data_IF_801492992384
#
_entry.id   IF_801492992384
#
_cell.length_a   1.000
_cell.length_b   1.000
_cell.length_c   1.000
_cell.angle_alpha   90.00
_cell.angle_beta   90.00
_cell.angle_gamma   90.00
#
_symmetry.space_group_name_H-M   'P 1'
#
loop_
_entity.id
_entity.type
_entity.pdbx_description
1 polymer ?
#
# COMPACT_ATOMS: atom_id res chain seq x y z
N UNK A 1 29.00 27.61 -1.79
CA UNK A 1 28.78 27.14 -0.34
C UNK A 1 27.48 27.65 0.72
N UNK A 2 27.20 28.95 0.59
CA UNK A 2 25.55 29.56 1.63
C UNK A 2 24.49 28.76 0.87
N UNK A 3 24.92 28.96 -0.19
CA UNK A 3 23.28 27.85 -1.10
C UNK A 3 22.99 26.57 -0.76
N UNK A 4 24.43 26.03 -0.81
CA UNK A 4 24.14 24.44 -0.40
C UNK A 4 24.14 24.42 1.40
N UNK A 5 24.59 25.43 1.67
CA UNK A 5 24.05 25.04 3.50
C UNK A 5 22.63 25.76 3.92
N UNK A 6 22.20 26.55 3.42
CA UNK A 6 20.65 26.73 2.97
C UNK A 6 20.00 25.71 2.36
N UNK A 7 20.23 24.73 1.62
CA UNK A 7 19.95 23.79 0.89
C UNK A 7 19.47 22.67 1.59
N UNK A 8 20.94 22.42 2.36
CA UNK A 8 20.59 21.50 3.32
C UNK A 8 19.84 21.91 4.55
N UNK A 9 19.99 22.79 5.16
CA UNK A 9 19.49 22.94 6.10
C UNK A 9 17.54 23.51 5.57
N UNK A 10 17.26 23.63 4.52
CA UNK A 10 15.57 23.83 4.32
C UNK A 10 15.57 22.05 3.88
N UNK A 11 16.01 21.29 3.27
CA UNK A 11 16.18 19.38 3.33
C UNK A 11 16.37 18.94 4.54
N UNK A 12 16.54 19.19 5.61
CA UNK A 12 17.00 19.00 6.86
C UNK A 12 15.39 19.38 7.60
N UNK A 13 15.12 20.36 7.52
CA UNK A 13 13.45 20.93 7.85
C UNK A 13 12.21 19.93 7.62
N UNK A 14 12.55 19.66 6.46
CA UNK A 14 11.68 18.83 6.04
C UNK A 14 11.79 17.66 5.37
N UNK A 15 12.16 16.34 6.47
CA UNK A 15 13.20 15.25 5.41
C UNK A 15 12.10 14.27 4.72
N UNK A 16 12.46 13.93 3.65
CA UNK A 16 11.54 12.79 3.05
C UNK A 16 11.71 11.69 4.01
N UNK A 17 10.49 11.11 4.01
CA UNK A 17 10.12 10.15 4.76
C UNK A 17 9.98 8.17 4.20
N UNK A 18 10.27 7.66 4.34
CA UNK A 18 10.43 6.59 3.85
C UNK A 18 9.26 5.64 5.05
N UNK A 19 8.18 5.06 4.96
CA UNK A 19 7.03 4.80 5.90
C UNK A 19 6.91 3.27 5.36
N UNK A 20 6.81 2.20 6.07
CA UNK A 20 6.98 0.61 6.24
C UNK A 20 5.58 0.80 7.56
N UNK A 21 4.87 -0.17 7.33
CA UNK A 21 3.04 -0.81 8.33
C UNK A 21 3.87 -2.26 8.53
N UNK A 22 3.76 -2.71 9.52
CA UNK A 22 3.29 -3.95 10.06
C UNK A 22 1.90 -4.18 9.63
N UNK A 23 1.88 -5.66 9.31
CA UNK A 23 0.60 -6.23 9.14
C UNK A 23 -0.52 -5.88 11.02
N UNK A 24 -1.23 -5.34 10.71
CA UNK A 24 -2.46 -4.94 11.97
C UNK A 24 -2.18 -3.24 12.21
N UNK A 25 -1.17 -2.79 11.16
CA UNK A 25 -0.57 -1.37 11.74
C UNK A 25 -1.22 -0.49 10.55
N UNK A 26 -2.41 -0.56 9.83
CA UNK A 26 -2.85 -0.24 8.84
C UNK A 26 -3.24 1.50 9.74
N UNK A 27 -3.90 1.68 10.68
CA UNK A 27 -4.46 2.66 11.10
C UNK A 27 -3.33 3.67 11.64
N UNK A 28 -2.43 3.13 11.88
CA UNK A 28 -1.29 3.88 12.56
C UNK A 28 -0.53 4.42 11.49
N UNK A 29 -0.26 3.90 9.98
CA UNK A 29 0.42 3.97 8.76
C UNK A 29 -0.81 5.39 8.33
N UNK A 30 -2.27 4.98 8.34
CA UNK A 30 -2.47 6.30 7.53
C UNK A 30 -2.65 7.49 8.56
N UNK A 31 -2.37 7.45 10.17
CA UNK A 31 -2.28 8.78 10.57
C UNK A 31 -0.94 9.51 10.60
N UNK A 32 0.07 8.64 10.14
CA UNK A 32 1.51 8.62 9.84
C UNK A 32 1.50 9.33 8.83
N UNK A 33 1.12 8.58 7.41
CA UNK A 33 0.79 9.45 6.31
C UNK A 33 0.02 10.93 6.62
N UNK A 34 -1.09 11.23 7.46
CA UNK A 34 -1.70 12.13 7.08
C UNK A 34 -1.08 13.14 7.76
N UNK A 35 -0.44 13.03 9.11
CA UNK A 35 0.63 14.23 10.12
C UNK A 35 1.85 14.37 9.10
N UNK A 36 2.41 13.60 8.46
CA UNK A 36 3.58 13.77 7.43
C UNK A 36 3.33 14.43 5.95
N UNK A 37 2.09 14.84 5.71
CA UNK A 37 1.47 15.80 4.83
C UNK A 37 1.20 17.20 5.32
N UNK A 38 0.55 17.08 6.76
CA UNK A 38 0.38 18.28 7.61
C UNK A 38 1.76 19.29 7.56
N UNK A 39 2.58 18.50 7.46
CA UNK A 39 4.16 19.02 8.25
C UNK A 39 4.58 19.53 6.54
N UNK A 40 4.13 19.59 5.62
CA UNK A 40 4.92 19.12 4.53
C UNK A 40 6.50 18.32 4.22
N UNK A 41 5.72 16.82 5.01
CA UNK A 41 7.20 16.15 4.68
C UNK A 41 6.68 15.19 3.80
N UNK A 42 7.87 14.81 2.72
CA UNK A 42 7.12 14.08 1.39
C UNK A 42 7.52 12.85 1.92
N UNK A 43 6.50 11.76 1.63
CA UNK A 43 6.44 10.35 1.70
C UNK A 43 7.28 10.22 0.18
N UNK A 44 8.43 9.45 -0.17
CA UNK A 44 9.29 8.79 -1.04
C UNK A 44 9.35 7.52 -1.22
N UNK A 45 9.39 7.20 -2.59
CA UNK A 45 8.87 6.02 -3.03
C UNK A 45 9.98 4.63 -3.10
N UNK A 46 10.94 5.37 -2.25
CA UNK A 46 12.27 4.29 -2.49
C UNK A 46 13.29 4.83 -0.56
N UNK A 47 13.94 3.51 -0.57
CA UNK A 47 14.64 4.27 0.90
C UNK A 47 15.96 4.54 0.53
N UNK A 48 16.65 4.79 -1.10
CA UNK A 48 17.55 5.89 -1.17
C UNK A 48 17.71 7.42 -1.25
N UNK A 49 16.42 7.41 -1.37
CA UNK A 49 15.60 8.94 -1.25
C UNK A 49 14.87 9.45 0.36
N UNK A 50 15.45 8.54 1.13
CA UNK A 50 14.41 8.99 2.82
C UNK A 50 15.99 9.65 3.43
N UNK A 51 15.25 10.38 4.09
CA UNK A 51 16.20 10.79 5.59
C UNK A 51 15.37 10.53 6.82
N UNK A 52 14.50 9.89 6.73
CA UNK A 52 13.82 9.26 7.95
C UNK A 52 12.80 8.06 7.22
N UNK A 53 13.38 6.99 8.21
CA UNK A 53 12.45 5.42 8.09
C UNK A 53 11.57 5.48 9.18
N UNK A 54 10.07 5.72 8.66
CA UNK A 54 9.05 5.69 9.90
C UNK A 54 8.26 3.97 9.95
N UNK A 55 8.66 3.51 10.76
CA UNK A 55 8.19 2.13 11.45
C UNK A 55 6.76 2.06 11.79
N UNK A 56 5.62 1.78 11.06
CA UNK A 56 4.14 1.69 11.99
C UNK A 56 3.81 -0.09 12.19
N UNK A 57 3.76 0.24 13.35
CA UNK A 57 3.74 -1.11 14.25
C UNK A 57 4.82 -1.62 14.70
N UNK A 58 4.79 -3.15 15.35
CA UNK A 58 5.79 -3.81 15.70
C UNK A 58 6.30 -4.95 14.63
N UNK A 59 7.08 -4.65 13.86
CA UNK A 59 7.29 -5.72 12.66
C UNK A 59 8.13 -7.54 13.60
N UNK A 60 7.45 -8.10 13.25
CA UNK A 60 7.64 -9.58 13.55
C UNK A 60 9.22 -9.74 12.84
N UNK A 61 9.98 -11.31 12.68
CA UNK A 61 11.09 -11.27 12.93
C UNK A 61 11.37 -11.47 11.38
N UNK A 62 10.62 -11.61 10.24
CA UNK A 62 10.39 -11.66 8.68
C UNK A 62 10.40 -9.90 8.77
N UNK A 63 9.46 -9.46 8.58
CA UNK A 63 9.42 -7.62 8.60
C UNK A 63 10.89 -6.79 9.15
N UNK A 64 10.95 -7.57 10.65
CA UNK A 64 12.42 -6.98 11.22
C UNK A 64 13.18 -7.17 10.33
N UNK A 65 13.57 -8.12 9.90
CA UNK A 65 14.94 -8.17 8.97
C UNK A 65 14.71 -7.87 7.64
N UNK A 66 13.56 -7.79 7.10
CA UNK A 66 13.32 -6.56 5.77
C UNK A 66 13.96 -5.28 6.00
N UNK A 67 13.16 -4.67 7.27
CA UNK A 67 12.89 -3.45 7.80
C UNK A 67 14.98 -3.13 7.96
N UNK A 68 15.24 -4.24 8.81
CA UNK A 68 17.22 -3.83 8.91
C UNK A 68 17.57 -3.71 7.79
N UNK A 69 17.32 -4.87 6.21
CA UNK A 69 18.04 -4.13 5.15
C UNK A 69 18.15 -3.26 4.66
N UNK A 70 16.75 -2.59 4.63
CA UNK A 70 16.50 -1.11 4.31
C UNK A 70 17.26 0.06 4.94
N UNK A 71 17.01 0.03 6.49
CA UNK A 71 17.70 0.95 6.82
C UNK A 71 19.42 1.36 6.88
N UNK A 72 19.83 0.07 6.53
CA UNK A 72 21.64 -0.21 6.49
C UNK A 72 21.99 0.07 5.01
N UNK A 73 20.77 0.24 4.26
CA UNK A 73 20.98 0.30 2.53
C UNK A 73 20.55 2.16 2.24
N UNK A 74 20.04 2.69 3.36
CA UNK A 74 19.86 4.23 3.68
C UNK A 74 20.69 5.03 3.58
N UNK A 75 20.91 5.99 2.71
CA UNK A 75 22.35 7.13 2.61
C UNK A 75 22.29 7.77 4.49
N UNK A 76 23.07 8.16 4.85
CA UNK A 76 23.19 9.35 6.45
C UNK A 76 23.49 10.71 5.01
N UNK A 77 22.94 11.25 5.97
CA UNK A 77 22.82 11.54 7.33
C UNK A 77 20.71 11.05 7.63
N UNK A 78 20.68 10.23 8.58
CA UNK A 78 19.11 9.08 8.39
C UNK A 78 18.81 8.88 9.70
N UNK A 79 17.38 8.74 9.98
CA UNK A 79 16.80 8.66 11.28
C UNK A 79 15.28 7.43 11.32
N UNK A 80 15.57 6.67 12.27
CA UNK A 80 14.42 5.61 12.52
C UNK A 80 12.92 6.05 13.52
N UNK A 81 12.03 5.78 13.10
CA UNK A 81 11.14 6.32 14.05
C UNK A 81 9.96 4.86 14.16
N UNK A 82 10.21 4.29 15.12
CA UNK A 82 9.15 3.45 15.50
C UNK A 82 7.79 3.79 16.14
N UNK A 83 7.05 3.46 15.66
CA UNK A 83 4.75 3.70 16.02
C UNK A 83 4.46 2.13 16.59
N UNK A 84 3.93 2.43 17.92
CA UNK A 84 2.98 1.34 18.14
C UNK A 84 1.70 1.07 16.83
N UNK A 85 0.75 -0.29 17.19
CA UNK A 85 0.11 -0.21 16.43
C UNK A 85 -1.02 0.45 16.42
N UNK A 86 -1.35 0.92 17.88
CA UNK A 86 -2.42 1.68 18.02
C UNK A 86 -2.09 2.82 18.10
N UNK A 87 -0.76 3.56 17.88
CA UNK A 87 -1.01 4.94 17.73
C UNK A 87 -1.12 6.24 17.73
N UNK A 88 -1.78 7.14 18.70
CA UNK A 88 -3.06 8.40 18.87
C UNK A 88 -1.73 9.59 17.67
N UNK A 89 -2.35 10.14 17.34
CA UNK A 89 -1.86 11.42 16.51
C UNK A 89 -0.89 11.94 17.46
N UNK A 90 -0.84 12.36 18.42
CA UNK A 90 -0.50 13.05 19.14
C UNK A 90 1.31 12.07 19.94
N UNK A 91 0.98 10.99 20.09
CA UNK A 91 2.43 10.18 20.16
C UNK A 91 2.99 10.07 18.37
N UNK A 92 2.18 10.15 17.77
CA UNK A 92 2.88 10.35 16.01
C UNK A 92 3.70 11.56 15.94
N UNK A 93 2.70 13.10 16.23
CA UNK A 93 3.19 14.01 16.28
C UNK A 93 4.49 14.11 16.94
N UNK A 94 4.71 13.76 18.14
CA UNK A 94 5.70 13.65 18.56
C UNK A 94 7.20 13.19 19.10
N UNK A 95 6.49 12.36 18.25
CA UNK A 95 7.60 11.28 17.13
C UNK A 95 8.14 11.47 16.57
N UNK A 96 7.94 12.07 15.62
CA UNK A 96 8.54 13.01 14.35
C UNK A 96 8.89 14.44 14.73
N UNK A 97 8.55 15.12 15.77
CA UNK A 97 9.42 15.81 16.29
C UNK A 97 10.72 16.09 16.87
N UNK A 98 10.84 14.84 17.81
CA UNK A 98 11.63 14.82 18.22
C UNK A 98 12.66 13.78 17.51
N UNK A 99 12.83 13.28 16.32
CA UNK A 99 13.88 12.38 15.78
C UNK A 99 14.73 13.58 15.00
N UNK A 100 15.78 12.94 15.22
CA UNK A 100 17.08 13.27 15.69
C UNK A 100 17.96 12.83 14.03
N UNK A 101 18.41 13.34 13.15
CA UNK A 101 19.40 12.78 12.13
C UNK A 101 20.30 12.20 12.49
N UNK A 102 20.48 10.80 12.44
CA UNK A 102 21.71 10.67 12.79
C UNK A 102 22.94 10.75 11.42
N UNK A 103 24.00 11.33 12.06
CA UNK A 103 25.60 11.14 10.88
C UNK A 103 25.49 10.50 10.41
N UNK A 104 26.15 10.65 9.09
CA UNK A 104 26.83 9.33 8.43
C UNK A 104 27.88 8.84 9.15
N UNK A 105 27.93 7.35 9.09
CA UNK A 105 28.84 6.65 9.22
C UNK A 105 30.20 7.27 8.73
N UNK A 106 31.25 7.35 9.34
CA UNK A 106 32.47 7.88 8.22
C UNK A 106 32.79 6.87 7.21
N UNK A 107 32.88 6.94 6.12
CA UNK A 107 33.84 5.71 5.08
C UNK A 107 34.86 5.02 5.60
N UNK A 108 34.13 3.77 5.55
CA UNK A 108 35.07 2.35 6.30
C UNK A 108 35.75 2.80 4.76
N UNK A 109 37.20 2.81 4.81
CA UNK A 109 38.69 2.58 3.84
C UNK A 109 38.36 1.00 4.29
N UNK A 110 37.58 0.38 3.31
CA UNK A 110 37.83 -1.20 2.79
C UNK A 110 37.62 -0.64 1.02
N UNK A 111 39.30 -0.63 0.59
CA UNK A 111 39.24 -0.75 -0.89
C UNK A 111 38.78 -2.13 -0.78
N UNK A 112 37.43 -2.22 -1.53
CA UNK A 112 36.94 -3.12 -2.23
C UNK A 112 37.37 -3.07 -3.78
N UNK A 113 38.55 -2.80 -4.05
CA UNK A 113 38.34 -3.42 -5.69
C UNK A 113 37.59 -4.24 -6.11
N UNK A 114 36.19 -3.48 -6.43
CA UNK A 114 35.25 -4.58 -6.82
C UNK A 114 35.99 -4.83 -8.17
N UNK A 115 36.05 -6.14 -8.73
CA UNK A 115 36.61 -7.02 -10.00
C UNK A 115 35.08 -6.32 -11.31
N UNK A 116 35.67 -5.42 -12.02
CA UNK A 116 35.10 -5.32 -13.00
C UNK A 116 34.59 -6.54 -13.55
N UNK A 117 33.35 -6.77 -13.66
CA UNK A 117 32.66 -7.98 -14.54
C UNK A 117 33.43 -7.71 -15.97
N UNK A 118 33.99 -9.03 -15.97
CA UNK A 118 34.79 -9.34 -17.90
C UNK A 118 34.03 -9.26 -18.53
N UNK A 119 33.77 -8.12 -19.68
CA UNK A 119 33.29 -8.18 -21.10
C UNK A 119 33.25 -9.29 -21.73
N UNK A 120 32.10 -9.95 -22.02
CA UNK A 120 31.90 -11.17 -23.47
C UNK A 120 31.88 -10.19 -24.00
N UNK A 121 31.77 -11.17 -25.61
CA UNK A 121 31.53 -10.24 -27.27
C UNK A 121 29.54 -10.91 -27.47
N UNK A 122 29.40 -9.65 -27.78
CA UNK A 122 27.92 -9.54 -28.28
C UNK A 122 27.24 -9.94 -29.68
N UNK A 123 26.69 -10.70 -29.52
CA UNK A 123 25.63 -11.03 -30.83
C UNK A 123 25.05 -12.59 -31.17
N UNK A 124 24.76 -13.32 -30.11
CA UNK A 124 24.44 -14.93 -30.47
C UNK A 124 23.28 -15.30 -30.17
N UNK A 125 22.45 -15.25 -30.52
CA UNK A 125 21.28 -16.28 -30.08
C UNK A 125 20.55 -16.47 -28.98
N UNK A 126 20.38 -15.66 -27.75
CA UNK A 126 20.38 -15.42 -26.70
C UNK A 126 19.06 -16.02 -25.89
N UNK A 127 19.57 -17.00 -24.97
CA UNK A 127 18.99 -17.68 -23.63
C UNK A 127 19.03 -16.53 -22.44
N UNK A 128 17.81 -15.83 -22.79
CA UNK A 128 17.83 -14.56 -21.23
C UNK A 128 18.37 -15.44 -19.87
N UNK A 129 18.91 -14.65 -19.41
CA UNK A 129 18.90 -14.94 -17.67
C UNK A 129 17.84 -14.98 -16.82
N UNK A 130 18.17 -16.25 -16.14
CA UNK A 130 16.99 -16.55 -15.18
C UNK A 130 16.92 -15.81 -13.94
N UNK A 131 16.38 -14.71 -13.69
CA UNK A 131 16.54 -13.49 -12.18
C UNK A 131 15.34 -14.32 -10.98
N UNK A 132 15.68 -14.62 -9.94
CA UNK A 132 15.09 -14.62 -8.78
C UNK A 132 14.61 -13.08 -7.98
N UNK A 133 13.78 -12.52 -8.30
CA UNK A 133 13.33 -11.19 -7.47
C UNK A 133 12.23 -11.05 -6.22
N UNK A 134 12.85 -10.97 -5.29
CA UNK A 134 11.76 -10.89 -4.23
C UNK A 134 11.01 -9.26 -4.81
N UNK A 135 9.74 -9.19 -4.78
CA UNK A 135 9.05 -7.84 -4.57
C UNK A 135 7.87 -7.89 -3.37
N UNK A 136 8.57 -6.90 -2.46
CA UNK A 136 8.27 -6.52 -0.92
C UNK A 136 8.66 -7.40 0.33
N UNK A 137 8.54 -7.43 1.09
CA UNK A 137 7.74 -6.97 2.09
C UNK A 137 7.69 -5.45 2.50
N UNK A 138 9.11 -4.94 2.15
CA UNK A 138 9.23 -3.27 2.71
C UNK A 138 9.35 -2.79 0.75
N UNK A 139 7.88 -2.17 0.30
CA UNK A 139 8.09 -1.27 -1.16
C UNK A 139 6.92 -0.57 -0.47
N UNK A 140 7.09 0.89 -1.04
CA UNK A 140 6.32 1.84 -1.40
C UNK A 140 4.98 1.18 -1.64
N UNK A 141 3.95 1.79 -1.94
CA UNK A 141 2.78 1.50 -2.12
C UNK A 141 2.54 -0.03 -2.55
N UNK A 142 2.56 -0.18 -1.76
CA UNK A 142 2.82 -1.98 -1.28
C UNK A 142 1.30 -2.42 -0.46
N UNK A 143 0.93 -3.54 -0.04
CA UNK A 143 0.70 -4.15 1.05
C UNK A 143 1.46 -4.48 1.81
N UNK A 144 0.93 -4.04 3.40
CA UNK A 144 2.04 -4.42 4.20
C UNK A 144 2.19 -6.03 4.26
N UNK A 145 3.02 -7.03 4.67
CA UNK A 145 3.04 -8.01 4.95
C UNK A 145 2.87 -8.94 4.01
N UNK A 146 2.71 -8.29 2.69
CA UNK A 146 3.23 -8.79 1.61
C UNK A 146 4.28 -9.24 0.97
N UNK A 147 5.01 -10.28 0.41
CA UNK A 147 5.90 -10.70 -0.36
C UNK A 147 5.63 -11.47 -1.49
N UNK A 148 5.88 -11.17 -2.97
CA UNK A 148 6.35 -12.28 -4.05
C UNK A 148 7.90 -12.27 -4.27
N UNK A 149 7.75 -13.98 -4.30
CA UNK A 149 9.00 -14.42 -4.88
C UNK A 149 8.88 -15.06 -6.61
N UNK A 150 9.45 -13.90 -7.43
CA UNK A 150 9.15 -13.78 -8.90
C UNK A 150 10.18 -14.56 -9.12
N UNK A 151 9.74 -15.40 -10.38
CA UNK A 151 10.87 -15.93 -11.30
C UNK A 151 11.09 -15.00 -12.85
N UNK A 152 12.02 -14.64 -13.52
CA UNK A 152 11.66 -13.33 -14.08
C UNK A 152 12.74 -14.00 -15.15
N UNK A 153 12.59 -13.82 -16.52
CA UNK A 153 13.28 -14.13 -17.79
C UNK A 153 13.20 -12.88 -18.71
N UNK A 154 14.04 -11.70 -18.66
CA UNK A 154 14.00 -10.24 -19.15
C UNK A 154 12.85 -9.74 -18.34
N UNK A 155 12.07 -9.05 -18.42
CA UNK A 155 11.12 -8.54 -17.85
C UNK A 155 9.94 -9.38 -17.06
N UNK A 156 9.57 -10.61 -17.76
CA UNK A 156 8.69 -11.37 -18.02
C UNK A 156 8.60 -12.46 -16.88
N UNK A 157 7.59 -12.70 -16.44
CA UNK A 157 7.06 -13.42 -15.01
C UNK A 157 7.13 -14.45 -15.65
N UNK A 158 7.92 -15.43 -15.54
CA UNK A 158 7.71 -16.94 -15.33
C UNK A 158 7.22 -18.00 -14.85
N UNK A 159 7.18 -17.44 -13.35
CA UNK A 159 6.79 -18.14 -12.44
C UNK A 159 6.51 -16.86 -10.92
N UNK A 160 5.58 -17.29 -10.12
CA UNK A 160 5.71 -16.25 -8.86
C UNK A 160 4.55 -17.02 -8.10
N UNK A 161 5.05 -16.59 -6.58
CA UNK A 161 4.98 -16.88 -5.57
C UNK A 161 4.45 -16.32 -4.81
N UNK A 162 3.19 -15.92 -3.66
CA UNK A 162 2.94 -15.15 -2.73
C UNK A 162 3.01 -16.00 -1.56
N UNK A 163 4.20 -14.68 -0.81
CA UNK A 163 4.16 -14.91 0.50
C UNK A 163 3.63 -13.92 1.48
N UNK A 164 3.14 -14.57 2.61
CA UNK A 164 2.38 -13.58 3.62
C UNK A 164 3.78 -13.25 5.01
N UNK A 165 4.63 -12.72 4.90
CA UNK A 165 5.72 -12.16 6.04
C UNK A 165 4.79 -11.64 7.33
N UNK A 166 5.16 -12.06 8.54
CA UNK A 166 4.83 -12.13 9.35
C UNK A 166 2.82 -11.89 9.68
N UNK A 167 2.33 -13.20 10.00
CA UNK A 167 0.82 -12.76 9.89
C UNK A 167 0.13 -12.10 11.18
N UNK A 168 -0.79 -11.72 10.03
CA UNK A 168 -1.56 -10.53 11.04
C UNK A 168 -2.38 -10.93 11.94
N UNK A 169 -2.06 -10.95 13.75
CA UNK A 169 -2.37 -11.15 14.91
C UNK A 169 -3.87 -10.21 15.15
N UNK A 170 -4.33 -9.08 14.77
CA UNK A 170 -5.35 -8.25 14.91
C UNK A 170 -6.44 -7.94 13.96
N UNK A 171 -7.56 -7.80 14.35
CA UNK A 171 -8.78 -7.95 12.74
C UNK A 171 -8.52 -6.84 12.21
N UNK A 172 -8.62 -7.03 10.77
CA UNK A 172 -8.72 -5.89 10.03
C UNK A 172 -9.04 -4.56 9.65
N UNK A 173 -8.46 -3.63 9.71
CA UNK A 173 -8.61 -2.64 10.30
C UNK A 173 -10.00 -1.86 9.29
N UNK A 174 -10.17 -1.98 7.96
CA UNK A 174 -11.18 -1.61 7.25
C UNK A 174 -12.08 -2.30 7.72
N UNK A 175 -12.35 -3.74 8.03
CA UNK A 175 -13.58 -4.44 7.99
C UNK A 175 -14.55 -4.28 9.41
N UNK A 176 -13.65 -2.94 9.81
CA UNK A 176 -13.72 -2.79 11.54
C UNK A 176 -15.23 -2.52 11.77
N UNK A 177 -16.00 -1.43 10.99
CA UNK A 177 -17.20 -1.07 11.33
C UNK A 177 -18.37 -2.17 11.70
N UNK A 178 -18.14 -3.03 10.08
CA UNK A 178 -18.89 -4.71 10.04
C UNK A 178 -18.51 -5.77 10.75
N UNK A 179 -17.21 -5.51 11.35
CA UNK A 179 -16.97 -6.66 12.45
C UNK A 179 -17.55 -5.93 14.13
N UNK A 180 -17.54 -4.71 14.13
CA UNK A 180 -18.18 -4.31 15.80
C UNK A 180 -19.82 -4.71 15.60
N UNK A 181 -19.96 -4.49 13.95
CA UNK A 181 -21.84 -5.07 13.78
C UNK A 181 -22.01 -6.23 14.75
N UNK A 182 -21.38 -7.27 13.69
CA UNK A 182 -21.47 -8.20 13.92
C UNK A 182 -21.53 -8.94 15.54
N UNK A 183 -20.99 -8.38 16.23
CA UNK A 183 -20.41 -8.12 17.54
C UNK A 183 -21.31 -7.81 18.36
N UNK A 184 -22.25 -7.28 17.86
CA UNK A 184 -23.84 -6.37 18.23
C UNK A 184 -24.04 -5.26 19.17
N UNK A 185 -22.37 -4.33 18.62
CA UNK A 185 -22.56 -2.90 18.50
C UNK A 185 -23.52 -1.98 17.22
N UNK A 186 -23.96 -1.66 18.36
CA UNK A 186 -24.52 -0.30 17.32
C UNK A 186 -23.75 0.42 16.31
N UNK A 187 -23.42 0.04 15.47
CA UNK A 187 -22.80 1.24 14.18
C UNK A 187 -23.72 1.56 12.94
N UNK A 188 -23.61 3.03 12.66
CA UNK A 188 -24.10 3.79 11.53
C UNK A 188 -24.09 3.04 10.04
N UNK A 189 -24.87 3.04 9.38
CA UNK A 189 -24.56 2.73 7.63
C UNK A 189 -23.60 3.97 7.22
N UNK A 190 -23.41 5.16 7.71
CA UNK A 190 -22.88 6.20 7.70
C UNK A 190 -21.17 6.19 7.91
N UNK A 191 -21.09 5.26 9.22
CA UNK A 191 -19.96 4.79 9.93
C UNK A 191 -19.03 3.96 8.83
N UNK A 192 -19.94 2.92 8.27
CA UNK A 192 -19.26 1.79 7.52
C UNK A 192 -18.91 2.68 6.09
N UNK A 193 -19.67 3.62 5.51
CA UNK A 193 -19.47 3.95 4.34
C UNK A 193 -18.49 4.50 4.02
N UNK A 194 -18.22 5.65 5.18
CA UNK A 194 -17.03 6.42 5.49
C UNK A 194 -15.72 5.26 5.73
N UNK A 195 -15.70 4.13 6.37
CA UNK A 195 -14.71 3.51 6.13
C UNK A 195 -14.30 2.91 4.89
N UNK A 196 -15.68 2.67 3.69
CA UNK A 196 -15.44 2.14 2.81
C UNK A 196 -15.07 2.95 1.63
N UNK A 197 -15.46 4.04 1.68
CA UNK A 197 -14.97 5.37 0.66
C UNK A 197 -13.22 5.14 0.80
N UNK A 198 -12.83 5.46 2.48
CA UNK A 198 -11.69 5.56 2.89
C UNK A 198 -10.77 4.39 2.31
N UNK A 199 -11.16 2.90 2.17
CA UNK A 199 -10.21 1.88 2.01
C UNK A 199 -10.48 1.75 0.64
N UNK A 200 -11.38 2.31 -0.46
CA UNK A 200 -10.79 2.56 -1.56
C UNK A 200 -10.26 3.57 -1.75
N UNK A 201 -10.55 4.79 -1.48
CA UNK A 201 -9.37 5.80 -2.23
C UNK A 201 -7.78 5.28 -1.67
N UNK A 202 -7.69 4.63 -0.52
CA UNK A 202 -6.28 4.13 -0.43
C UNK A 202 -5.89 3.45 -0.88
N UNK A 203 -6.67 2.37 -1.45
CA UNK A 203 -6.04 1.50 -2.55
C UNK A 203 -5.96 1.96 -4.56
N UNK A 204 -6.97 2.95 -4.17
CA UNK A 204 -6.84 4.03 -5.54
C UNK A 204 -5.94 4.56 -5.60
N UNK A 205 -5.34 5.31 -4.12
CA UNK A 205 -3.69 5.74 -3.78
C UNK A 205 -2.88 4.88 -4.53
N UNK A 206 -3.04 4.38 -3.84
CA UNK A 206 -1.83 3.32 -4.17
C UNK A 206 -1.61 2.77 -5.67
N UNK A 207 -2.91 2.38 -6.36
CA UNK A 207 -2.90 1.64 -8.04
C UNK A 207 -2.50 3.20 -9.12
N UNK A 208 -2.36 4.32 -8.23
CA UNK A 208 -2.31 5.51 -8.95
C UNK A 208 -0.48 5.87 -8.85
N UNK A 209 -0.02 5.69 -7.76
CA UNK A 209 1.30 5.84 -7.54
C UNK A 209 2.09 4.80 -7.67
N UNK A 210 1.43 3.76 -7.96
CA UNK A 210 2.28 2.32 -8.87
C UNK A 210 2.73 2.65 -10.51
N UNK A 211 0.96 3.54 -10.74
CA UNK A 211 1.23 3.97 -12.48
C UNK A 211 2.12 5.04 -12.34
N UNK A 212 2.57 6.08 -11.67
CA UNK A 212 3.30 6.88 -11.40
C UNK A 212 2.64 7.77 -11.67
N UNK A 213 1.29 7.95 -11.20
CA UNK A 213 0.59 9.37 -11.39
C UNK A 213 0.27 10.23 -9.98
N UNK A 214 1.10 10.60 -9.41
CA UNK A 214 1.83 10.72 -8.11
C UNK A 214 0.70 12.10 -7.65
N UNK A 215 0.51 12.85 -8.74
CA UNK A 215 -0.72 13.83 -8.00
C UNK A 215 -1.99 13.48 -7.95
N UNK A 216 -2.25 12.43 -8.77
CA UNK A 216 -3.53 11.98 -8.66
C UNK A 216 -3.92 11.20 -6.86
N UNK A 217 -2.19 10.49 -7.37
CA UNK A 217 -2.64 9.45 -5.92
C UNK A 217 -2.47 10.16 -4.42
N UNK A 218 -1.61 11.57 -4.58
CA UNK A 218 -1.92 12.51 -3.20
C UNK A 218 -2.84 12.87 -3.00
N UNK A 219 -3.56 13.00 -4.03
CA UNK A 219 -5.16 13.62 -4.19
C UNK A 219 -6.28 12.38 -3.42
N UNK A 220 -5.95 11.33 -3.68
CA UNK A 220 -6.88 10.04 -3.29
C UNK A 220 -6.49 10.28 -2.01
N UNK A 221 -5.40 9.86 -1.49
CA UNK A 221 -5.17 10.10 0.09
C UNK A 221 -5.17 11.31 0.55
N UNK A 222 -5.00 12.67 0.34
CA UNK A 222 -6.05 13.50 1.02
C UNK A 222 -7.61 13.47 0.95
N UNK A 223 -8.44 13.21 0.43
CA UNK A 223 -9.64 12.73 0.17
C UNK A 223 -9.66 11.68 1.06
N UNK A 224 -9.21 10.80 1.01
CA UNK A 224 -9.21 9.41 1.86
C UNK A 224 -9.03 10.18 3.40
N UNK A 225 -8.03 10.54 3.71
CA UNK A 225 -7.73 11.80 5.37
C UNK A 225 -9.21 12.63 5.70
N UNK A 226 -9.59 13.34 4.70
CA UNK A 226 -10.95 13.84 5.03
C UNK A 226 -11.96 13.03 5.42
N UNK A 227 -12.61 11.96 4.46
CA UNK A 227 -13.37 11.18 4.80
C UNK A 227 -12.96 10.49 6.52
N UNK A 228 -11.73 10.32 6.62
CA UNK A 228 -12.03 9.54 7.79
C UNK A 228 -11.54 10.60 9.39
N UNK A 229 -11.79 11.67 8.91
CA UNK A 229 -11.58 13.12 9.46
C UNK A 229 -13.34 13.43 9.63
N UNK A 230 -14.13 12.78 9.75
CA UNK A 230 -15.78 12.80 9.24
C UNK A 230 -16.00 14.04 8.61
N UNK A 231 -15.28 14.69 7.73
CA UNK A 231 -15.87 15.39 6.97
C UNK A 231 -17.27 15.04 6.46
N UNK A 232 -18.20 16.36 6.24
CA UNK A 232 -19.71 15.83 6.10
C UNK A 232 -20.09 15.66 4.58
N UNK A 233 -20.45 14.96 3.63
CA UNK A 233 -20.79 14.59 2.70
C UNK A 233 -20.71 15.71 1.52
N UNK A 234 -21.80 17.21 2.02
CA UNK A 234 -21.80 18.27 1.27
C UNK A 234 -20.17 18.75 0.93
N UNK A 235 -18.98 18.46 1.53
CA UNK A 235 -17.99 18.86 1.18
C UNK A 235 -16.73 18.36 0.42
N UNK A 236 -17.20 16.45 0.86
CA UNK A 236 -16.72 15.71 0.09
C UNK A 236 -17.13 15.85 -1.81
N UNK A 237 -18.07 15.81 -1.71
CA UNK A 237 -18.96 15.11 -2.93
C UNK A 237 -18.07 15.95 -4.47
N UNK A 238 -18.49 17.57 -4.34
CA UNK A 238 -17.89 17.75 -5.10
C UNK A 238 -16.58 17.64 -5.45
N UNK A 239 -15.80 17.67 -4.53
CA UNK A 239 -14.06 17.60 -4.58
C UNK A 239 -14.23 16.03 -5.16
N UNK A 240 -14.83 14.90 -4.54
CA UNK A 240 -14.63 13.60 -5.05
C UNK A 240 -14.93 13.50 -6.49
N UNK A 241 -16.17 14.25 -6.66
CA UNK A 241 -16.51 14.39 -8.26
C UNK A 241 -15.44 15.00 -9.54
N UNK A 242 -14.93 16.34 -8.97
CA UNK A 242 -13.70 16.79 -9.87
C UNK A 242 -12.93 15.56 -10.09
N UNK A 243 -12.16 14.67 -8.74
CA UNK A 243 -11.36 14.06 -8.64
C UNK A 243 -11.62 12.48 -9.69
N UNK A 244 -12.54 12.21 -9.51
CA UNK A 244 -12.68 10.75 -9.95
C UNK A 244 -13.32 11.15 -11.69
N UNK A 245 -13.74 12.13 -12.01
CA UNK A 245 -13.69 12.61 -13.67
C UNK A 245 -12.33 12.84 -13.90
N UNK A 246 -11.53 13.52 -13.37
CA UNK A 246 -10.20 13.59 -13.68
C UNK A 246 -9.19 12.01 -14.60
N UNK A 247 -9.43 11.34 -13.37
CA UNK A 247 -9.20 9.93 -13.67
C UNK A 247 -10.24 8.73 -14.53
N UNK A 248 -10.90 8.92 -14.61
CA UNK A 248 -11.95 8.41 -15.37
C UNK A 248 -11.58 8.70 -17.16
N UNK A 249 -11.14 10.53 -17.53
CA UNK A 249 -10.57 10.95 -18.77
C UNK A 249 -9.60 10.53 -18.81
N UNK A 250 -8.36 10.21 -18.36
CA UNK A 250 -7.30 10.03 -18.56
C UNK A 250 -6.98 8.79 -19.73
N UNK A 251 -6.86 8.95 -20.63
CA UNK A 251 -6.51 7.92 -21.80
C UNK A 251 -5.22 6.89 -21.57
N UNK A 252 -4.41 7.93 -20.88
CA UNK A 252 -2.98 7.15 -20.30
C UNK A 252 -2.95 5.96 -19.08
N UNK A 253 -3.60 6.43 -18.33
CA UNK A 253 -4.28 5.59 -17.24
C UNK A 253 -5.10 4.50 -17.90
N UNK A 254 -6.11 4.49 -18.31
CA UNK A 254 -6.76 3.88 -19.24
C UNK A 254 -5.91 2.43 -19.89
N UNK A 255 -5.19 3.08 -20.66
CA UNK A 255 -4.16 2.40 -21.43
C UNK A 255 -3.40 1.30 -21.01
N UNK A 256 -2.66 1.91 -19.82
CA UNK A 256 -1.86 1.42 -18.77
C UNK A 256 -2.11 0.27 -17.94
N UNK A 257 -3.48 0.29 -17.71
CA UNK A 257 -4.31 -0.47 -17.42
C UNK A 257 -5.15 -1.61 -18.04
N UNK A 258 -5.84 -1.45 -19.45
CA UNK A 258 -6.31 -2.30 -19.69
C UNK A 258 -5.22 -3.45 -20.17
N UNK A 259 -6.02 -4.55 -19.81
CA UNK A 259 -5.61 -6.02 -19.83
C UNK A 259 -4.43 -6.53 -18.90
N UNK A 260 -4.41 -5.59 -18.02
CA UNK A 260 -3.31 -5.85 -17.03
C UNK A 260 -4.02 -6.73 -15.56
N UNK A 261 -3.78 -7.80 -15.47
CA UNK A 261 -4.71 -8.69 -14.73
C UNK A 261 -5.97 -9.09 -15.00
N UNK A 262 -6.23 -9.59 -15.60
CA UNK A 262 -7.79 -9.51 -16.18
C UNK A 262 -8.08 -10.96 -15.46
N UNK A 263 -9.37 -10.58 -14.64
CA UNK A 263 -9.79 -11.82 -14.12
C UNK A 263 -10.84 -12.22 -14.88
N UNK A 264 -11.32 -13.20 -15.62
CA UNK A 264 -11.96 -14.01 -16.54
C UNK A 264 -13.28 -14.56 -15.37
N UNK A 265 -14.52 -14.74 -15.85
CA UNK A 265 -15.58 -15.21 -15.12
C UNK A 265 -15.44 -16.47 -14.76
N UNK A 266 -15.02 -17.31 -15.33
CA UNK A 266 -14.60 -18.68 -14.88
C UNK A 266 -13.45 -18.69 -13.46
N UNK A 267 -12.46 -17.73 -13.86
CA UNK A 267 -11.66 -17.78 -12.56
C UNK A 267 -12.00 -17.36 -11.59
N UNK A 268 -12.65 -16.25 -11.43
CA UNK A 268 -13.48 -15.28 -10.70
C UNK A 268 -14.47 -16.24 -9.83
N UNK A 269 -15.24 -17.19 -10.59
CA UNK A 269 -16.08 -17.85 -10.12
C UNK A 269 -15.48 -19.04 -8.86
N UNK A 270 -14.29 -19.46 -9.30
CA UNK A 270 -13.55 -20.31 -8.62
C UNK A 270 -13.31 -20.00 -7.54
N UNK A 271 -12.80 -18.95 -7.41
CA UNK A 271 -11.95 -17.88 -6.46
C UNK A 271 -12.99 -17.21 -5.62
N UNK A 272 -14.53 -17.24 -6.33
CA UNK A 272 -15.45 -16.18 -5.08
C UNK A 272 -14.99 -14.39 -5.43
N UNK A 273 -14.68 -14.77 -6.35
CA UNK A 273 -14.04 -13.12 -6.75
C UNK A 273 -14.70 -12.50 -8.30
N UNK A 274 -16.84 -12.60 -7.78
CA UNK A 274 -17.28 -12.23 -8.83
C UNK A 274 -17.15 -10.53 -8.26
N UNK A 275 -17.03 -10.10 -7.56
CA UNK A 275 -16.63 -8.93 -7.25
C UNK A 275 -15.39 -8.05 -7.98
N UNK A 276 -14.41 -8.66 -8.79
CA UNK A 276 -13.16 -8.42 -8.81
C UNK A 276 -13.18 -8.56 -10.53
N UNK A 277 -13.74 -9.06 -11.46
CA UNK A 277 -13.92 -9.46 -13.18
C UNK A 277 -13.30 -8.44 -13.95
N UNK A 278 -12.99 -8.71 -14.79
CA UNK A 278 -12.38 -7.88 -15.77
C UNK A 278 -10.52 -7.58 -15.44
N UNK A 279 -10.01 -6.52 -16.03
CA UNK A 279 -9.01 -5.73 -15.78
C UNK A 279 -8.69 -4.78 -14.66
N UNK A 280 -7.14 -4.55 -14.19
CA UNK A 280 -6.69 -3.29 -13.69
C UNK A 280 -8.12 -1.69 -13.84
N UNK A 281 -8.46 -1.71 -15.29
CA UNK A 281 -8.95 -0.20 -15.34
C UNK A 281 -10.93 -0.38 -14.81
N UNK A 282 -10.96 -1.87 -15.01
CA UNK A 282 -12.36 -2.50 -14.77
C UNK A 282 -12.61 -2.39 -13.14
N UNK A 283 -11.63 -3.00 -12.69
CA UNK A 283 -11.87 -2.06 -11.28
C UNK A 283 -11.35 -0.99 -10.41
N UNK A 284 -10.45 0.01 -11.14
CA UNK A 284 -10.64 1.39 -10.63
C UNK A 284 -12.20 1.76 -11.17
N UNK A 285 -12.31 1.74 -11.96
CA UNK A 285 -13.92 2.26 -12.17
C UNK A 285 -14.98 1.77 -11.58
N UNK A 286 -15.08 0.64 -11.19
CA UNK A 286 -15.92 0.12 -10.27
C UNK A 286 -15.96 0.66 -8.92
N UNK A 287 -14.20 0.60 -8.52
CA UNK A 287 -14.28 1.05 -6.93
C UNK A 287 -14.22 2.75 -6.80
N UNK A 288 -14.29 3.35 -8.01
CA UNK A 288 -14.86 5.30 -8.40
C UNK A 288 -16.51 5.06 -7.91
N UNK A 289 -16.79 4.36 -8.69
CA UNK A 289 -18.45 4.38 -8.86
C UNK A 289 -18.78 3.77 -7.13
N UNK A 290 -18.06 2.91 -6.42
CA UNK A 290 -18.46 2.72 -5.07
C UNK A 290 -17.70 3.34 -4.06
N UNK A 291 -16.99 4.59 -4.62
CA UNK A 291 -16.98 5.64 -3.58
C UNK A 291 -17.80 6.74 -3.42
N UNK A 292 -18.22 7.13 -4.88
CA UNK A 292 -19.63 7.80 -5.03
C UNK A 292 -20.74 7.18 -4.29
N UNK A 293 -21.57 5.85 -4.35
CA UNK A 293 -22.34 5.33 -3.66
C UNK A 293 -21.89 6.07 -1.92
N UNK A 294 -20.94 5.27 -1.72
CA UNK A 294 -20.15 5.03 -0.12
C UNK A 294 -20.58 6.84 0.40
N UNK A 295 -20.21 7.86 -0.44
CA UNK A 295 -20.03 9.08 -0.07
C UNK A 295 -21.51 9.98 0.11
N UNK A 296 -22.51 9.00 -0.86
CA UNK A 296 -23.88 9.76 -0.38
C UNK A 296 -24.69 9.19 0.40
N UNK A 297 -24.04 8.22 1.63
CA UNK A 297 -24.34 7.46 2.82
C UNK A 297 -23.96 7.84 3.75
N UNK A 298 -22.29 8.78 3.92
CA UNK A 298 -21.70 8.85 4.81
C UNK A 298 -22.37 9.87 6.65
N UNK A 299 -23.10 10.29 6.15
CA UNK A 299 -24.12 10.73 6.99
C UNK A 299 -25.81 10.17 7.30
N UNK A 300 -25.60 8.77 7.09
CA UNK A 300 -26.83 8.01 7.31
C UNK A 300 -26.78 7.50 8.63
N UNK A 301 -27.73 7.65 9.05
CA UNK A 301 -28.05 7.61 10.90
C UNK A 301 -28.46 5.86 10.71
N UNK A 302 -29.35 5.12 10.10
CA UNK A 302 -29.68 3.83 10.10
C UNK A 302 -28.27 2.92 11.00
N UNK A 303 -28.67 1.89 11.62
CA UNK A 303 -28.25 0.96 11.98
C UNK A 303 -28.27 -0.15 10.82
N UNK A 304 -26.46 -0.52 11.20
CA UNK A 304 -25.56 -1.24 9.50
C UNK A 304 -26.08 -2.60 9.86
N UNK A 305 -26.74 -3.46 9.30
CA UNK A 305 -27.40 -4.80 9.02
C UNK A 305 -26.75 -5.88 7.98
N UNK A 306 -25.44 -5.51 7.45
CA UNK A 306 -25.03 -6.39 6.44
C UNK A 306 -23.64 -6.54 7.03
N UNK A 307 -23.10 -7.64 5.80
CA UNK A 307 -21.69 -7.56 5.93
C UNK A 307 -20.58 -7.22 5.36
N UNK A 308 -20.98 -6.67 4.16
CA UNK A 308 -20.36 -6.70 2.90
C UNK A 308 -19.49 -5.48 3.18
N UNK A 309 -18.08 -6.13 4.10
CA UNK A 309 -16.91 -5.17 4.10
C UNK A 309 -16.33 -4.97 2.49
N UNK A 310 -15.14 -3.53 3.09
CA UNK A 310 -14.87 -2.82 1.45
C UNK A 310 -14.33 -3.95 0.28
N UNK A 311 -14.24 -5.16 0.58
CA UNK A 311 -13.38 -5.93 0.13
C UNK A 311 -14.28 -6.98 -0.97
N UNK A 312 -15.57 -6.90 -0.41
CA UNK A 312 -16.29 -7.79 0.10
C UNK A 312 -16.94 -8.53 1.35
N UNK A 313 -17.82 -9.69 1.13
CA UNK A 313 -18.18 -9.93 2.95
C UNK A 313 -17.15 -10.62 3.60
N UNK A 314 -17.28 -9.75 4.72
CA UNK A 314 -16.03 -10.18 5.67
C UNK A 314 -15.82 -11.32 5.87
N UNK A 315 -17.17 -12.56 6.25
CA UNK A 315 -17.10 -13.89 6.63
C UNK A 315 -16.65 -14.66 5.63
N UNK A 316 -16.18 -14.09 4.24
CA UNK A 316 -15.86 -14.61 2.87
C UNK A 316 -14.14 -14.14 3.24
N UNK A 317 -13.56 -12.92 3.83
CA UNK A 317 -12.42 -12.82 4.01
C UNK A 317 -11.61 -12.85 2.76
N UNK A 318 -12.26 -12.13 1.35
CA UNK A 318 -11.94 -12.02 -0.01
C UNK A 318 -10.28 -11.77 -0.48
N UNK A 319 -9.36 -11.55 0.90
CA UNK A 319 -7.96 -11.28 0.34
C UNK A 319 -7.01 -12.55 0.47
N UNK A 320 -7.65 -13.68 0.94
CA UNK A 320 -7.09 -14.99 0.80
C UNK A 320 -7.32 -15.56 -0.44
N UNK A 321 -8.36 -15.23 -0.84
CA UNK A 321 -8.47 -15.69 -2.71
C UNK A 321 -7.88 -15.10 -3.50
N UNK A 322 -7.56 -13.78 -3.32
CA UNK A 322 -6.82 -12.60 -3.85
C UNK A 322 -5.27 -13.30 -4.26
N UNK A 323 -4.85 -13.13 -2.30
CA UNK A 323 -3.53 -13.80 -3.07
C UNK A 323 -3.21 -15.24 -3.84
N UNK A 324 -4.61 -16.17 -3.21
CA UNK A 324 -4.25 -17.55 -4.35
C UNK A 324 -4.61 -17.39 -5.29
N UNK A 325 -5.29 -16.61 -6.30
CA UNK A 325 -4.85 -16.05 -7.75
C UNK A 325 -3.74 -15.11 -8.18
N UNK A 326 -3.12 -14.59 -7.54
CA UNK A 326 -2.26 -13.52 -7.77
C UNK A 326 -0.98 -14.45 -8.37
N UNK A 327 -0.46 -15.26 -8.73
CA UNK A 327 0.28 -16.16 -9.29
C UNK A 327 -0.31 -16.48 -10.69
N UNK A 328 -1.23 -17.00 -10.72
CA UNK A 328 -2.27 -16.95 -12.03
C UNK A 328 -2.06 -16.05 -13.07
N UNK A 329 -2.44 -14.38 -12.51
CA UNK A 329 -1.99 -13.28 -12.98
C UNK A 329 -1.19 -12.79 -13.10
N UNK A 330 -0.49 -13.26 -12.58
CA UNK A 330 1.18 -12.64 -12.87
C UNK A 330 1.99 -13.28 -13.96
N UNK A 331 2.06 -15.03 -14.08
CA UNK A 331 2.65 -15.52 -15.04
C UNK A 331 2.74 -14.93 -16.68
N UNK A 332 3.58 -14.82 -17.43
CA UNK A 332 3.29 -14.59 -18.79
C UNK A 332 3.76 -12.75 -18.64
N UNK A 333 3.20 -12.46 -17.36
CA UNK A 333 3.30 -10.61 -17.30
C UNK A 333 4.67 -10.29 -16.99
N UNK A 334 4.30 -8.78 -17.19
CA UNK A 334 5.60 -7.72 -17.19
C UNK A 334 5.41 -7.52 -15.37
N UNK A 335 6.79 -6.99 -15.33
CA UNK A 335 7.06 -6.92 -13.87
C UNK A 335 6.27 -5.26 -13.68
N UNK A 336 6.28 -4.85 -14.44
CA UNK A 336 5.34 -3.52 -14.19
C UNK A 336 3.74 -3.85 -14.07
N UNK A 337 3.62 -4.79 -15.06
CA UNK A 337 1.83 -5.04 -15.03
C UNK A 337 1.44 -5.98 -13.70
N UNK A 338 2.68 -6.72 -13.13
CA UNK A 338 2.65 -7.77 -11.60
C UNK A 338 2.13 -6.55 -10.90
N UNK A 339 2.82 -5.28 -10.19
CA UNK A 339 2.89 -4.33 -9.62
C UNK A 339 1.75 -3.87 -9.59
N UNK A 340 1.18 -3.53 -10.99
CA UNK A 340 0.17 -2.75 -11.27
C UNK A 340 -1.40 -3.56 -10.56
N UNK A 341 -0.78 -5.32 -11.15
CA UNK A 341 -2.43 -6.39 -10.90
C UNK A 341 -2.45 -6.01 -9.32
N UNK A 342 -1.17 -6.53 -8.10
CA UNK A 342 -1.48 -6.92 -6.95
C UNK A 342 -1.88 -5.14 -6.57
N UNK A 343 -1.62 -4.05 -6.86
CA UNK A 343 -1.91 -2.55 -7.02
C UNK A 343 -3.81 -2.52 -7.13
N UNK A 344 -3.89 -3.19 -8.06
CA UNK A 344 -5.54 -2.92 -8.49
C UNK A 344 -6.68 -3.86 -7.81
N UNK A 345 -6.05 -4.94 -7.36
CA UNK A 345 -6.68 -6.13 -6.60
C UNK A 345 -7.00 -5.65 -5.12
N UNK A 346 -5.99 -5.25 -4.40
CA UNK A 346 -5.37 -4.07 -2.71
C UNK A 346 -5.98 -5.50 -2.10
N UNK A 347 -5.54 -6.64 -2.06
CA UNK A 347 -5.37 -7.34 -0.99
C UNK A 347 -5.08 -6.56 0.48
N UNK A 348 -6.33 -7.23 1.69
CA UNK A 348 -5.75 -6.83 2.82
C UNK A 348 -5.54 -8.01 3.61
N UNK A 349 -3.79 -7.86 3.97
CA UNK A 349 -3.39 -9.23 4.42
C UNK A 349 -3.70 -9.11 5.93
N UNK A 350 -4.66 -8.33 6.20
CA UNK A 350 -5.06 -8.37 7.71
C UNK A 350 -6.54 -9.18 8.15
N UNK A 351 -6.97 -9.37 7.06
CA UNK A 351 -8.12 -10.26 6.56
C UNK A 351 -7.92 -11.99 6.60
N UNK A 352 -6.54 -11.81 6.53
CA UNK A 352 -5.85 -13.28 7.16
C UNK A 352 -5.98 -13.72 8.58
N UNK A 353 -6.05 -12.74 9.44
CA UNK A 353 -5.86 -12.97 10.69
C UNK A 353 -6.97 -14.15 11.57
N UNK A 354 -6.28 -15.25 12.06
CA UNK A 354 -7.49 -16.56 12.40
C UNK A 354 -8.00 -15.51 13.58
N UNK A 355 -9.34 -15.75 13.71
CA UNK A 355 -10.11 -15.81 14.97
C UNK A 355 -9.23 -15.99 16.06
N UNK A 356 -9.78 -15.20 17.17
CA UNK A 356 -9.38 -16.10 18.44
C UNK A 356 -9.99 -17.25 18.61
N UNK A 357 -11.07 -17.45 18.06
CA UNK A 357 -11.76 -18.88 18.71
C UNK A 357 -10.96 -19.94 18.35
N UNK A 358 -9.85 -20.23 16.98
CA UNK A 358 -9.61 -21.21 16.60
C UNK A 358 -7.80 -21.69 17.32
N UNK A 359 -7.44 -20.78 18.36
CA UNK A 359 -6.17 -20.54 18.92
C UNK A 359 -6.52 -20.98 20.40
N UNK A 360 -7.49 -21.57 20.83
CA UNK A 360 -7.59 -22.17 21.93
C UNK A 360 -8.54 -23.51 22.58
N UNK A 361 -7.57 -24.81 20.98
CA UNK A 361 -8.26 -25.81 20.98
C UNK A 361 -7.21 -26.83 21.33
#
# INVERSE_FOLDING_TARGET
MVLSARLARFAAARPPSFLVAAPGATGTRLRAEAELRRRDRRCVAAPPAAAVLVVCGRPGAGLGAAVERVWDGMPGPRARVGLGETASREEIAAALETTALEPAAPPSHQDEDVPMADRAADRDGLKLDVLHVPLGPVLADWPAGLALRLTLQGDIVQAAETVVVDAPEGPSFWDGPWLRAAAGQPVTVGEAERRRAASHLDGIGRLLAVAGWQHAADQARALRDEVLADTPAEALTARYAGFARRVRRSRTLRWMLTDVGVLSSETAGRYGLAGYLGDAHDRLTGRLDEIGQALAQVDAQALLTGDGGPRGPIGQRPSGALLAVLPRLMEGAELAAARLTVASLDPDIDQLAVPAEAAGG
#
